data_IF_507169246853
#
_entry.id   IF_507169246853
#
_cell.length_a   1.000
_cell.length_b   1.000
_cell.length_c   1.000
_cell.angle_alpha   90.00
_cell.angle_beta   90.00
_cell.angle_gamma   90.00
#
_symmetry.space_group_name_H-M   'P 1'
#
loop_
_entity.id
_entity.type
_entity.pdbx_description
1 polymer ?
#
# COMPACT_ATOMS: atom_id res chain seq x y z
N UNK A 1 -19.15 -39.01 -5.42
CA UNK A 1 -18.83 -38.09 -6.77
C UNK A 1 -19.60 -39.27 -7.69
N UNK A 2 -20.70 -38.65 -8.03
CA UNK A 2 -21.27 -38.85 -9.34
C UNK A 2 -22.40 -38.32 -10.59
N UNK A 3 -23.15 -37.65 -9.68
CA UNK A 3 -24.55 -37.14 -10.56
C UNK A 3 -24.17 -35.32 -10.96
N UNK A 4 -23.09 -34.83 -10.14
CA UNK A 4 -23.43 -33.25 -10.40
C UNK A 4 -22.53 -33.03 -11.75
N UNK A 5 -21.79 -33.69 -11.99
CA UNK A 5 -20.79 -34.02 -13.53
C UNK A 5 -21.40 -34.29 -14.83
N UNK A 6 -23.05 -35.72 -14.53
CA UNK A 6 -23.39 -36.19 -15.57
C UNK A 6 -23.80 -34.83 -16.36
N UNK A 7 -25.01 -34.15 -15.62
CA UNK A 7 -25.13 -32.78 -16.43
C UNK A 7 -24.62 -31.78 -17.38
N UNK A 8 -23.42 -31.82 -16.62
CA UNK A 8 -22.01 -30.73 -17.57
C UNK A 8 -21.42 -31.88 -18.59
N UNK A 9 -21.21 -33.05 -18.64
CA UNK A 9 -20.76 -33.84 -19.28
C UNK A 9 -21.44 -34.03 -20.92
N UNK A 10 -22.67 -34.49 -20.20
CA UNK A 10 -24.22 -34.34 -21.56
C UNK A 10 -24.25 -32.83 -21.75
N UNK A 11 -24.18 -31.68 -21.00
CA UNK A 11 -24.49 -30.69 -21.49
C UNK A 11 -22.78 -30.28 -22.91
N UNK A 12 -22.07 -30.79 -22.81
CA UNK A 12 -21.00 -30.44 -23.29
C UNK A 12 -20.77 -31.15 -24.53
N UNK A 13 -21.77 -31.82 -24.83
CA UNK A 13 -21.88 -32.66 -26.01
C UNK A 13 -22.83 -32.14 -27.16
N UNK A 14 -23.98 -31.56 -26.34
CA UNK A 14 -25.47 -31.29 -27.03
C UNK A 14 -25.37 -29.85 -27.08
N UNK A 15 -24.71 -28.73 -26.06
CA UNK A 15 -25.12 -27.26 -25.89
C UNK A 15 -23.94 -26.98 -24.91
N UNK A 16 -23.12 -26.16 -26.09
CA UNK A 16 -21.96 -25.51 -25.20
C UNK A 16 -22.10 -24.55 -24.14
N UNK A 17 -23.57 -23.35 -24.38
CA UNK A 17 -23.63 -22.15 -23.88
C UNK A 17 -23.71 -22.41 -22.51
N UNK A 18 -24.74 -23.60 -22.60
CA UNK A 18 -25.52 -24.59 -21.21
C UNK A 18 -24.18 -24.98 -20.33
N UNK A 19 -23.15 -25.76 -20.91
CA UNK A 19 -22.47 -26.34 -20.57
C UNK A 19 -21.69 -25.15 -19.59
N UNK A 20 -21.10 -23.83 -20.65
CA UNK A 20 -20.13 -22.91 -19.88
C UNK A 20 -20.79 -22.41 -18.70
N UNK A 21 -22.49 -22.61 -18.25
CA UNK A 21 -23.23 -21.99 -17.61
C UNK A 21 -23.24 -22.60 -16.40
N UNK A 22 -23.18 -24.02 -16.46
CA UNK A 22 -22.67 -24.94 -15.53
C UNK A 22 -21.30 -24.98 -14.73
N UNK A 23 -20.35 -25.06 -15.82
CA UNK A 23 -19.33 -24.88 -15.09
C UNK A 23 -19.01 -23.92 -14.38
N UNK A 24 -19.56 -22.15 -15.23
CA UNK A 24 -19.84 -21.08 -14.01
C UNK A 24 -20.18 -21.18 -12.67
N UNK A 25 -21.54 -22.22 -12.92
CA UNK A 25 -22.17 -22.29 -11.27
C UNK A 25 -21.55 -22.80 -10.02
N UNK A 26 -20.78 -23.58 -10.49
CA UNK A 26 -20.07 -24.83 -9.68
C UNK A 26 -18.45 -23.99 -8.98
N UNK A 27 -18.63 -22.67 -9.82
CA UNK A 27 -17.14 -21.86 -9.28
C UNK A 27 -18.00 -21.64 -7.76
N UNK A 28 -17.52 -21.72 -7.02
CA UNK A 28 -17.32 -21.02 -5.24
C UNK A 28 -17.54 -20.16 -5.54
N UNK A 29 -18.82 -19.39 -5.47
CA UNK A 29 -18.75 -17.99 -4.90
C UNK A 29 -17.53 -17.08 -4.44
N UNK A 30 -16.58 -16.17 -4.77
CA UNK A 30 -15.71 -15.65 -3.73
C UNK A 30 -16.44 -15.42 -2.54
N UNK A 31 -16.25 -15.63 -1.65
CA UNK A 31 -17.02 -15.00 -0.20
C UNK A 31 -16.13 -14.07 -0.02
N UNK A 32 -16.61 -13.03 0.53
CA UNK A 32 -16.23 -12.21 0.67
C UNK A 32 -15.05 -11.62 2.23
N UNK A 33 -14.07 -12.37 1.95
CA UNK A 33 -12.99 -12.54 3.39
C UNK A 33 -13.55 -10.67 4.11
N UNK A 34 -14.25 -10.88 5.40
CA UNK A 34 -14.23 -10.01 5.76
C UNK A 34 -12.73 -9.90 6.44
N UNK A 35 -11.92 -9.05 7.09
CA UNK A 35 -11.08 -8.90 7.94
C UNK A 35 -11.67 -8.62 9.68
N UNK A 36 -11.59 -9.47 10.16
CA UNK A 36 -11.89 -9.06 11.67
C UNK A 36 -10.42 -8.28 12.57
N UNK A 37 -10.98 -7.59 13.46
CA UNK A 37 -9.94 -6.98 14.44
C UNK A 37 -10.22 -8.00 15.52
N UNK A 38 -8.58 -8.84 15.83
CA UNK A 38 -8.40 -9.63 17.38
C UNK A 38 -7.45 -9.08 17.56
N UNK A 39 -7.19 -8.87 18.75
CA UNK A 39 -6.34 -8.67 19.94
C UNK A 39 -6.64 -9.87 21.31
N UNK A 40 -5.37 -10.31 21.90
CA UNK A 40 -5.74 -11.06 23.25
C UNK A 40 -6.67 -12.01 23.30
N UNK A 41 -7.19 -12.36 21.83
CA UNK A 41 -8.27 -13.33 21.62
C UNK A 41 -9.93 -12.91 22.10
N UNK A 42 -9.97 -11.30 22.03
CA UNK A 42 -11.00 -10.22 21.64
C UNK A 42 -11.27 -10.36 19.88
N UNK A 43 -12.74 -10.46 20.15
CA UNK A 43 -12.57 -9.61 18.44
C UNK A 43 -13.26 -8.43 18.65
N UNK A 44 -13.27 -7.46 18.03
CA UNK A 44 -14.04 -6.25 18.27
C UNK A 44 -14.82 -6.17 16.72
N UNK A 45 -16.26 -6.12 17.06
CA UNK A 45 -16.92 -6.29 16.17
C UNK A 45 -18.24 -5.15 15.76
N UNK A 46 -18.02 -4.05 16.84
CA UNK A 46 -18.64 -2.66 16.86
C UNK A 46 -17.77 -1.64 16.30
N UNK A 47 -18.48 -0.74 15.20
CA UNK A 47 -17.21 0.88 14.92
C UNK A 47 -16.56 1.55 16.39
N UNK A 48 -17.44 1.13 17.38
CA UNK A 48 -16.96 1.81 18.22
C UNK A 48 -15.48 1.32 19.31
N UNK A 49 -15.84 0.15 19.72
CA UNK A 49 -14.88 -1.00 19.37
C UNK A 49 -13.59 -0.73 18.97
N UNK A 50 -14.21 -0.92 17.51
CA UNK A 50 -12.60 -0.55 16.59
C UNK A 50 -12.07 0.50 16.65
N UNK A 51 -12.65 1.61 16.91
CA UNK A 51 -11.85 2.91 16.66
C UNK A 51 -11.23 3.07 18.11
N UNK A 52 -11.70 2.51 19.31
CA UNK A 52 -11.04 2.41 20.65
C UNK A 52 -9.96 1.48 20.60
N UNK A 53 -9.68 0.21 19.74
CA UNK A 53 -8.76 -0.80 19.55
C UNK A 53 -7.68 -0.10 18.72
N UNK A 54 -8.14 0.90 17.87
CA UNK A 54 -7.45 1.69 16.99
C UNK A 54 -6.44 2.51 18.04
N UNK A 55 -7.21 3.48 18.70
CA UNK A 55 -6.36 4.38 19.56
C UNK A 55 -5.86 4.03 20.34
N UNK A 56 -6.34 3.12 21.14
CA UNK A 56 -5.27 1.78 22.09
C UNK A 56 -4.24 1.47 21.26
N UNK A 57 -4.12 1.07 20.69
CA UNK A 57 -2.85 0.53 19.88
C UNK A 57 -1.86 1.66 19.87
N UNK A 58 -2.51 2.66 19.37
CA UNK A 58 -1.13 3.85 18.46
C UNK A 58 -0.89 4.98 20.12
N UNK A 59 -2.20 5.00 20.80
CA UNK A 59 -1.43 5.16 22.55
C UNK A 59 -0.43 4.71 22.61
N UNK A 60 -0.34 2.94 22.88
CA UNK A 60 0.80 2.28 23.30
C UNK A 60 1.83 2.06 22.19
N UNK A 61 1.58 2.48 21.13
CA UNK A 61 3.11 2.36 20.07
C UNK A 61 3.57 3.86 20.59
N UNK A 62 2.63 5.04 20.79
CA UNK A 62 3.58 6.01 20.81
C UNK A 62 3.76 6.50 22.37
N UNK A 63 3.70 5.64 23.23
CA UNK A 63 4.14 5.49 25.10
C UNK A 63 5.36 4.83 25.25
N UNK A 64 6.23 5.41 25.03
CA UNK A 64 7.52 4.55 25.47
C UNK A 64 8.01 4.57 26.53
N UNK A 65 7.43 4.57 27.64
CA UNK A 65 7.94 4.62 28.54
C UNK A 65 7.01 3.41 29.95
N UNK A 66 6.25 2.69 29.15
CA UNK A 66 5.88 1.57 29.81
C UNK A 66 5.59 -0.04 28.93
N UNK A 67 6.24 0.31 27.71
CA UNK A 67 5.85 -0.93 27.39
C UNK A 67 6.66 -2.21 27.27
N UNK A 68 5.96 -3.18 28.62
CA UNK A 68 7.42 -4.59 28.45
C UNK A 68 7.14 -5.19 27.61
N UNK A 69 7.14 -5.21 26.44
CA UNK A 69 7.07 -5.90 24.86
C UNK A 69 7.95 -5.39 24.22
N UNK A 70 8.55 -3.29 24.73
CA UNK A 70 9.70 -2.82 23.57
C UNK A 70 11.15 -3.79 23.69
N UNK A 71 11.35 -4.13 22.78
CA UNK A 71 12.92 -5.00 22.86
C UNK A 71 14.01 -4.24 22.48
N UNK A 72 13.99 -4.09 23.33
CA UNK A 72 15.87 -3.01 23.28
C UNK A 72 17.22 -3.62 22.62
N UNK A 73 16.63 -4.88 22.18
CA UNK A 73 17.72 -5.42 20.83
C UNK A 73 16.95 -4.84 19.87
N UNK A 74 15.95 -5.10 19.54
CA UNK A 74 15.42 -4.55 18.00
C UNK A 74 15.74 -3.49 18.15
N UNK A 75 15.46 -2.25 19.16
CA UNK A 75 15.51 -0.57 19.03
C UNK A 75 17.62 -0.70 18.65
N UNK A 76 18.45 -1.30 19.60
CA UNK A 76 20.02 -1.38 19.27
C UNK A 76 20.13 -1.58 17.87
N UNK A 77 19.51 -3.02 17.41
CA UNK A 77 19.81 -3.11 15.65
C UNK A 77 19.50 -2.05 14.95
N UNK A 78 18.13 -1.25 15.16
CA UNK A 78 17.90 -0.99 13.89
C UNK A 78 18.49 0.82 14.18
N UNK A 79 19.39 0.80 15.44
CA UNK A 79 19.98 2.08 15.48
C UNK A 79 21.09 2.07 14.96
N UNK A 80 21.69 0.71 14.92
CA UNK A 80 22.89 0.28 14.19
C UNK A 80 22.60 0.52 12.46
N UNK A 81 21.41 -0.58 12.09
CA UNK A 81 21.52 -0.23 10.47
C UNK A 81 21.42 1.34 10.18
N UNK A 82 20.40 2.24 10.91
CA UNK A 82 20.35 3.66 10.87
C UNK A 82 21.86 4.33 10.90
N UNK A 83 22.59 4.05 11.51
CA UNK A 83 23.55 4.60 11.32
C UNK A 83 24.82 4.00 10.55
N UNK A 84 24.78 2.98 9.75
CA UNK A 84 25.05 2.22 8.84
C UNK A 84 24.87 2.36 7.46
N UNK A 85 23.22 2.68 7.46
CA UNK A 85 23.04 3.31 6.11
C UNK A 85 23.43 5.37 5.95
N UNK A 86 23.51 6.03 7.15
CA UNK A 86 23.98 7.30 7.15
C UNK A 86 25.81 6.96 7.19
N UNK A 87 26.58 6.31 7.69
CA UNK A 87 27.81 6.25 6.96
C UNK A 87 28.07 5.82 5.82
N UNK A 88 27.56 5.08 4.98
CA UNK A 88 27.54 4.13 3.91
C UNK A 88 27.30 5.74 2.93
N UNK A 89 25.95 6.42 3.74
CA UNK A 89 25.36 7.44 2.10
C UNK A 89 26.26 9.02 2.27
N UNK A 90 27.61 9.18 3.41
CA UNK A 90 28.47 9.95 3.51
C UNK A 90 29.65 9.15 2.24
N UNK A 91 29.93 7.94 3.20
CA UNK A 91 31.19 7.33 2.05
C UNK A 91 30.95 7.04 0.90
N UNK A 92 29.99 6.63 0.98
CA UNK A 92 29.51 5.97 -0.92
C UNK A 92 28.71 7.13 -1.48
N UNK A 93 29.49 7.50 -2.44
CA UNK A 93 28.47 8.60 -3.49
C UNK A 93 27.34 7.94 -4.35
N UNK A 94 26.84 7.04 -3.70
CA UNK A 94 24.88 5.91 -3.70
C UNK A 94 24.03 7.36 -3.55
N UNK A 95 24.07 8.32 -4.55
CA UNK A 95 22.93 8.61 -4.40
C UNK A 95 21.55 7.81 -4.31
N UNK A 96 21.00 8.29 -3.04
CA UNK A 96 19.78 7.94 -2.79
C UNK A 96 18.92 8.35 -3.56
N UNK A 97 18.25 8.06 -4.62
CA UNK A 97 17.05 9.00 -5.18
C UNK A 97 16.05 9.68 -4.12
N UNK A 98 16.53 10.98 -4.29
CA UNK A 98 15.89 11.76 -3.12
C UNK A 98 16.69 12.55 -2.15
N UNK A 99 17.65 12.63 -1.81
CA UNK A 99 18.85 13.66 -1.83
C UNK A 99 17.84 15.46 -1.69
N UNK A 100 18.66 16.07 -0.76
CA UNK A 100 17.73 17.28 -0.20
C UNK A 100 17.91 17.87 -1.70
N UNK A 101 16.40 18.63 -1.98
CA UNK A 101 16.44 19.52 -3.37
C UNK A 101 17.15 20.24 -3.49
N UNK A 102 18.25 20.53 -4.52
CA UNK A 102 19.04 21.37 -4.65
C UNK A 102 18.92 22.39 -5.70
N UNK A 103 19.40 23.62 -5.61
CA UNK A 103 18.67 24.87 -7.02
C UNK A 103 19.01 24.34 -8.45
N UNK A 104 19.98 23.44 -8.33
CA UNK A 104 20.43 22.89 -9.80
C UNK A 104 18.92 21.59 -9.96
N UNK A 105 18.75 21.01 -9.29
CA UNK A 105 17.44 20.00 -9.37
C UNK A 105 16.46 20.99 -9.84
N UNK A 106 16.35 22.16 -9.52
CA UNK A 106 14.83 23.15 -9.39
C UNK A 106 14.99 23.31 -10.86
N UNK A 107 16.61 24.05 -11.49
CA UNK A 107 16.57 24.63 -12.70
C UNK A 107 16.74 23.49 -13.45
N UNK A 108 16.67 21.96 -13.44
CA UNK A 108 16.43 21.14 -14.46
C UNK A 108 15.00 21.07 -14.93
N UNK A 109 14.69 20.47 -13.39
CA UNK A 109 13.15 20.91 -13.78
C UNK A 109 12.58 21.70 -14.44
N UNK A 110 12.69 22.87 -14.08
CA UNK A 110 12.37 24.17 -14.90
C UNK A 110 12.22 24.01 -16.65
N UNK A 111 13.65 23.42 -16.57
CA UNK A 111 14.46 23.36 -18.30
C UNK A 111 13.29 22.23 -19.26
N UNK A 112 12.23 21.30 -18.12
CA UNK A 112 11.81 20.03 -18.68
C UNK A 112 10.48 20.60 -18.54
N UNK A 113 9.69 21.50 -18.81
CA UNK A 113 8.57 22.25 -18.14
C UNK A 113 8.01 21.71 -19.78
N UNK A 114 7.35 21.59 -20.71
CA UNK A 114 6.71 21.74 -21.56
C UNK A 114 5.81 22.90 -21.67
N UNK A 115 6.36 23.56 -22.68
CA UNK A 115 6.00 24.84 -23.67
C UNK A 115 4.92 25.14 -24.19
N UNK A 116 3.78 25.69 -24.11
CA UNK A 116 2.67 26.23 -24.57
C UNK A 116 1.70 25.49 -24.17
N UNK A 117 1.83 24.97 -22.89
CA UNK A 117 0.36 24.39 -21.92
C UNK A 117 -0.55 25.28 -21.50
N UNK A 118 -1.84 25.11 -21.67
CA UNK A 118 -2.70 26.02 -20.88
C UNK A 118 -2.61 26.30 -19.44
N UNK A 119 -2.60 27.64 -19.14
CA UNK A 119 -2.77 27.96 -17.60
C UNK A 119 -3.59 27.27 -17.26
N UNK A 120 -3.03 27.16 -15.25
CA UNK A 120 -4.07 26.29 -14.52
C UNK A 120 -5.29 27.84 -14.49
N UNK A 121 -6.15 27.35 -12.59
CA UNK A 121 -7.17 28.27 -12.51
C UNK A 121 -6.53 29.58 -12.26
N UNK A 122 -4.62 29.44 -11.52
CA UNK A 122 -4.08 30.71 -11.45
C UNK A 122 -3.78 31.56 -12.50
N UNK A 123 -3.81 31.09 -13.43
CA UNK A 123 -3.31 32.38 -14.98
C UNK A 123 -2.00 32.04 -15.39
N UNK A 124 -0.99 31.32 -14.83
CA UNK A 124 0.30 31.01 -14.46
C UNK A 124 0.68 29.72 -15.43
N UNK A 125 0.98 30.61 -17.01
CA UNK A 125 1.90 29.19 -18.00
C UNK A 125 3.25 29.05 -17.71
N UNK A 126 3.78 28.04 -18.22
CA UNK A 126 5.28 27.41 -17.87
C UNK A 126 6.15 28.57 -18.49
N UNK A 127 5.77 29.71 -19.60
CA UNK A 127 6.91 30.52 -19.61
C UNK A 127 7.31 31.56 -18.80
N UNK A 128 6.03 31.51 -17.79
CA UNK A 128 6.31 32.60 -16.79
C UNK A 128 7.30 32.23 -15.99
N UNK A 129 7.09 30.92 -15.68
CA UNK A 129 8.02 30.19 -14.63
C UNK A 129 9.80 29.58 -15.44
N UNK A 130 9.58 29.88 -16.63
CA UNK A 130 10.94 29.41 -17.47
C UNK A 130 11.73 30.53 -17.60
N UNK A 131 10.71 32.25 -17.94
CA UNK A 131 11.17 33.23 -18.26
C UNK A 131 11.12 34.47 -17.57
N UNK A 132 10.27 34.19 -16.43
CA UNK A 132 10.34 34.74 -15.20
C UNK A 132 11.08 35.07 -13.98
#
# INVERSE_FOLDING_TARGET
MLEAYRDIDEAAECDIRLFWRLVKAQKPRAFRIYPEICEAGVNYDTPDREAEAFASFFENLYSPLTDDDFDDKFKENIEEQYAHLKSDHINNDIYLPGGPITNDDVKNVIKQLKRRKAPGDDGITNEHIIFG
#
